data_IF_651560596144
#
_entry.id   IF_651560596144
#
_cell.length_a   1.000
_cell.length_b   1.000
_cell.length_c   1.000
_cell.angle_alpha   90.00
_cell.angle_beta   90.00
_cell.angle_gamma   90.00
#
_symmetry.space_group_name_H-M   'P 1'
#
loop_
_entity.id
_entity.type
_entity.pdbx_description
1 polymer ?
#
# COMPACT_ATOMS: atom_id res chain seq x y z
N UNK A 1 -0.92 -8.44 -12.40
CA UNK A 1 -1.28 -7.02 -13.17
C UNK A 1 -2.44 -6.97 -12.42
N UNK A 2 -2.93 -5.99 -12.20
CA UNK A 2 -3.72 -5.21 -11.66
C UNK A 2 -5.03 -4.72 -12.73
N UNK A 3 -6.21 -6.05 -12.64
CA UNK A 3 -7.23 -5.67 -13.82
C UNK A 3 -8.33 -4.60 -13.45
N UNK A 4 -8.69 -4.14 -14.65
CA UNK A 4 -9.55 -2.57 -14.46
C UNK A 4 -10.71 -2.93 -13.50
N UNK A 5 -11.67 -3.98 -13.58
CA UNK A 5 -12.38 -4.28 -12.58
C UNK A 5 -12.00 -3.90 -10.82
N UNK A 6 -11.10 -4.65 -10.78
CA UNK A 6 -10.26 -4.25 -9.37
C UNK A 6 -9.88 -3.17 -8.94
N UNK A 7 -8.94 -2.88 -10.04
CA UNK A 7 -8.72 -1.50 -9.72
C UNK A 7 -9.85 -0.50 -9.19
N UNK A 8 -11.35 -0.23 -10.11
CA UNK A 8 -12.39 0.08 -9.58
C UNK A 8 -13.40 -0.42 -8.43
N UNK A 9 -13.08 -1.39 -8.26
CA UNK A 9 -13.48 -1.41 -7.06
C UNK A 9 -12.66 -1.35 -5.73
N UNK A 10 -11.33 -1.47 -5.87
CA UNK A 10 -10.49 -0.53 -4.60
C UNK A 10 -10.57 1.08 -4.85
N UNK A 11 -10.61 1.65 -5.71
CA UNK A 11 -11.03 2.75 -6.03
C UNK A 11 -12.46 3.58 -5.09
N UNK A 12 -13.99 2.46 -5.26
CA UNK A 12 -14.53 2.66 -5.06
C UNK A 12 -15.02 2.92 -3.68
N UNK A 13 -14.21 1.39 -2.97
CA UNK A 13 -14.22 0.74 -1.63
C UNK A 13 -13.63 2.20 -0.55
N UNK A 14 -12.57 2.34 -0.96
CA UNK A 14 -11.64 3.59 -0.38
C UNK A 14 -12.18 4.90 -0.72
N UNK A 15 -12.54 5.20 -1.67
CA UNK A 15 -13.00 6.43 -2.16
C UNK A 15 -12.19 7.48 -2.53
N UNK A 16 -11.07 7.01 -3.27
CA UNK A 16 -10.03 7.44 -4.09
C UNK A 16 -10.12 7.79 -5.48
N UNK A 17 -9.02 8.06 -6.20
CA UNK A 17 -8.77 8.27 -7.30
C UNK A 17 -7.78 6.67 -8.29
N UNK A 18 -8.63 6.70 -8.87
CA UNK A 18 -7.80 5.31 -9.83
C UNK A 18 -6.29 5.28 -9.78
N UNK A 19 -5.72 6.50 -9.94
CA UNK A 19 -4.18 6.68 -10.12
C UNK A 19 -3.59 6.67 -8.58
N UNK A 20 -3.91 6.52 -7.53
CA UNK A 20 -3.55 6.60 -6.40
C UNK A 20 -3.92 4.78 -5.95
N UNK A 21 -4.75 4.21 -6.55
CA UNK A 21 -4.84 2.65 -6.64
C UNK A 21 -3.50 2.29 -7.47
N UNK A 22 -3.49 2.67 -8.45
CA UNK A 22 -2.52 2.20 -8.95
C UNK A 22 -0.83 2.70 -8.56
N UNK A 23 -0.91 3.35 -7.68
CA UNK A 23 0.65 3.60 -6.72
C UNK A 23 0.34 2.67 -6.05
N UNK A 24 -0.47 2.30 -5.26
CA UNK A 24 -0.73 1.68 -4.39
C UNK A 24 -0.22 0.20 -4.88
N UNK A 25 -0.90 -0.52 -5.94
CA UNK A 25 -0.58 -1.73 -6.49
C UNK A 25 0.92 -1.85 -6.75
N UNK A 26 1.41 -1.23 -7.24
CA UNK A 26 2.95 -0.59 -7.91
C UNK A 26 3.73 -0.22 -5.92
N UNK A 27 3.03 -0.15 -5.03
CA UNK A 27 4.05 -0.41 -3.61
C UNK A 27 3.88 -1.83 -3.45
N UNK A 28 3.03 -2.43 -3.63
CA UNK A 28 2.98 -3.28 -2.63
C UNK A 28 3.67 -4.68 -3.21
N UNK A 29 4.19 -4.43 -4.90
CA UNK A 29 5.21 -5.22 -5.76
C UNK A 29 6.28 -4.59 -5.01
N UNK A 30 6.81 -3.32 -4.09
CA UNK A 30 8.16 -2.94 -4.24
C UNK A 30 8.36 -3.64 -2.91
N UNK A 31 7.35 -3.10 -1.73
CA UNK A 31 7.41 -4.02 -0.33
C UNK A 31 7.60 -5.64 -0.74
N UNK A 32 6.96 -6.28 -1.41
CA UNK A 32 7.14 -7.50 -1.95
C UNK A 32 8.79 -7.89 -2.01
N UNK A 33 9.42 -7.02 -3.17
CA UNK A 33 10.55 -7.55 -3.23
C UNK A 33 11.42 -7.06 -2.09
N UNK A 34 11.57 -5.88 -1.66
CA UNK A 34 12.50 -5.50 -0.69
C UNK A 34 12.00 -6.48 0.28
N UNK A 35 11.32 -7.85 0.85
CA UNK A 35 11.08 -8.38 1.62
C UNK A 35 12.01 -9.76 1.41
N UNK A 36 12.57 -9.24 0.31
CA UNK A 36 13.23 -10.50 -0.23
C UNK A 36 14.59 -10.35 -0.27
N UNK A 37 15.17 -8.81 -0.97
CA UNK A 37 16.98 -8.32 -1.04
C UNK A 37 17.41 -7.51 -0.22
N UNK A 38 16.02 -7.13 0.77
CA UNK A 38 16.75 -5.95 1.76
C UNK A 38 16.04 -6.20 3.43
N UNK A 39 16.29 -7.69 3.85
CA UNK A 39 15.07 -7.88 5.24
C UNK A 39 15.57 -7.29 6.08
N UNK A 40 16.54 -6.92 6.21
CA UNK A 40 16.85 -5.60 7.83
C UNK A 40 16.74 -4.47 7.63
N UNK A 41 15.65 -3.90 6.44
CA UNK A 41 15.25 -2.24 6.26
C UNK A 41 13.70 -2.69 7.28
N UNK A 42 13.67 -1.63 8.19
CA UNK A 42 12.34 -1.71 9.04
C UNK A 42 11.14 -0.66 7.71
N UNK A 43 10.26 -1.16 7.82
CA UNK A 43 9.07 -0.78 7.29
C UNK A 43 8.31 -0.26 8.07
N UNK A 44 8.34 1.49 8.06
CA UNK A 44 7.88 2.56 9.27
C UNK A 44 6.57 3.16 8.38
N UNK A 45 6.21 4.39 9.00
CA UNK A 45 5.78 5.63 9.30
C UNK A 45 3.95 5.35 8.15
N UNK A 46 3.55 6.14 7.56
CA UNK A 46 2.36 6.06 6.91
C UNK A 46 1.17 5.03 6.20
N UNK A 47 2.36 4.49 5.68
CA UNK A 47 2.30 3.43 4.87
C UNK A 47 2.57 1.78 6.10
N UNK A 48 3.13 1.99 7.10
CA UNK A 48 3.49 0.64 7.52
C UNK A 48 1.86 0.83 8.13
N UNK A 49 1.55 2.22 8.44
CA UNK A 49 0.44 1.39 9.82
C UNK A 49 -0.96 1.43 8.42
N UNK A 50 -0.57 1.89 7.31
CA UNK A 50 -1.99 1.54 7.14
C UNK A 50 -2.36 0.03 6.24
N UNK A 51 -1.06 -0.55 5.95
CA UNK A 51 -0.92 -2.18 5.49
C UNK A 51 -1.16 -3.14 6.60
N UNK A 52 -0.88 -2.53 8.05
CA UNK A 52 -0.83 -3.50 8.98
C UNK A 52 -2.11 -3.08 9.68
N UNK A 53 -2.22 -2.01 9.86
CA UNK A 53 -3.31 -1.89 11.23
C UNK A 53 -4.58 -1.44 10.63
N UNK A 54 -4.67 -0.90 9.59
CA UNK A 54 -5.68 0.10 9.07
C UNK A 54 -6.15 -0.16 7.87
N UNK A 55 -6.12 -1.80 7.60
CA UNK A 55 -6.54 -2.34 5.95
C UNK A 55 -8.08 -1.98 5.81
N UNK A 56 -8.72 -2.07 6.65
CA UNK A 56 -9.85 -1.77 6.28
C UNK A 56 -10.49 -0.71 6.71
N UNK A 57 -11.16 -0.13 5.19
CA UNK A 57 -12.01 0.83 5.24
C UNK A 57 -13.06 1.38 6.02
N UNK A 58 -13.72 0.82 6.58
CA UNK A 58 -15.05 1.14 7.43
C UNK A 58 -14.48 1.26 8.74
N UNK A 59 -12.85 1.01 9.48
CA UNK A 59 -12.29 1.20 10.37
C UNK A 59 -11.52 2.23 10.11
N UNK A 60 -11.53 2.80 9.31
CA UNK A 60 -10.11 4.25 9.22
C UNK A 60 -8.74 3.77 8.24
N UNK A 61 -9.20 2.99 7.69
CA UNK A 61 -8.23 2.75 6.39
C UNK A 61 -8.45 3.70 5.83
N UNK A 62 -6.89 3.73 5.17
CA UNK A 62 -6.96 4.49 3.79
C UNK A 62 -5.52 4.03 3.08
N UNK A 63 -5.41 4.16 1.74
CA UNK A 63 -4.37 3.80 1.13
C UNK A 63 -2.70 5.12 1.53
N UNK A 64 -2.10 4.75 1.22
CA UNK A 64 -1.04 5.72 1.67
C UNK A 64 0.26 5.58 0.60
N UNK A 65 0.56 6.45 0.16
CA UNK A 65 1.50 6.23 -1.42
C UNK A 65 2.73 6.36 -0.89
N UNK A 66 3.58 6.69 0.09
CA UNK A 66 4.84 6.85 0.54
C UNK A 66 5.27 5.39 1.12
N UNK A 67 6.72 5.41 0.78
CA UNK A 67 7.38 4.00 1.55
C UNK A 67 8.43 4.83 2.53
N UNK A 68 8.51 4.69 3.49
CA UNK A 68 9.48 5.03 4.90
C UNK A 68 10.09 3.95 5.31
N UNK A 69 11.82 4.08 4.91
CA UNK A 69 12.26 3.09 5.57
C UNK A 69 13.51 3.29 6.70
N UNK A 70 13.57 2.34 7.69
CA UNK A 70 14.39 2.53 8.52
C UNK A 70 15.69 1.56 8.15
N UNK A 71 16.78 1.91 8.03
CA UNK A 71 18.14 0.94 7.97
C UNK A 71 19.29 1.32 9.31
N UNK A 72 19.63 0.26 9.96
CA UNK A 72 20.47 0.23 10.71
C UNK A 72 21.79 0.33 10.64
#
# INVERSE_FOLDING_TARGET
MLEHDELVAVADRFGVAEDQVLRDHLISHVLAALAEVAPEVLFVGGSALARTHLADPAAGGRLSEDIDLWGA
#
